data_IF_821396572082
#
_entry.id   IF_821396572082
#
_cell.length_a   1.000
_cell.length_b   1.000
_cell.length_c   1.000
_cell.angle_alpha   90.00
_cell.angle_beta   90.00
_cell.angle_gamma   90.00
#
_symmetry.space_group_name_H-M   'P 1'
#
loop_
_entity.id
_entity.type
_entity.pdbx_description
1 polymer ?
#
# COMPACT_ATOMS: atom_id res chain seq x y z
N UNK A 1 21.02 -6.74 27.29
CA UNK A 1 21.12 -7.60 26.02
C UNK A 1 19.67 -7.38 25.39
N UNK A 2 18.32 -8.07 26.28
CA UNK A 2 16.88 -7.45 25.83
C UNK A 2 16.79 -6.34 25.63
N UNK A 3 16.77 -5.46 26.25
CA UNK A 3 16.61 -3.79 25.96
C UNK A 3 16.96 -3.44 24.51
N UNK A 4 18.36 -4.05 24.20
CA UNK A 4 19.19 -3.23 22.71
C UNK A 4 18.43 -4.27 21.77
N UNK A 5 17.94 -5.37 21.97
CA UNK A 5 17.82 -5.50 20.61
C UNK A 5 16.18 -5.46 20.61
N UNK A 6 15.65 -5.54 21.72
CA UNK A 6 13.69 -4.94 21.32
C UNK A 6 13.92 -3.09 20.61
N UNK A 7 15.20 -2.53 21.01
CA UNK A 7 15.11 -1.52 20.86
C UNK A 7 15.53 -1.22 18.96
N UNK A 8 16.44 -2.03 18.45
CA UNK A 8 16.28 -2.17 17.41
C UNK A 8 15.18 -2.40 16.31
N UNK A 9 14.54 -3.31 17.26
CA UNK A 9 13.25 -3.93 16.56
C UNK A 9 11.42 -3.29 17.03
N UNK A 10 12.04 -2.04 17.34
CA UNK A 10 10.85 -1.59 17.56
C UNK A 10 9.99 -1.79 18.58
N UNK A 11 10.59 -2.04 19.81
CA UNK A 11 10.60 -2.92 20.86
C UNK A 11 9.68 -4.47 20.88
N UNK A 12 9.58 -4.79 20.09
CA UNK A 12 9.27 -6.66 19.62
C UNK A 12 10.41 -7.16 20.01
N UNK A 13 10.38 -8.54 20.26
CA UNK A 13 11.52 -9.53 20.58
C UNK A 13 10.53 -10.87 20.53
N UNK A 14 11.29 -12.05 20.33
CA UNK A 14 10.95 -13.25 19.97
C UNK A 14 11.42 -14.30 21.14
N UNK A 15 10.15 -15.14 21.36
CA UNK A 15 10.99 -16.10 21.81
C UNK A 15 12.51 -17.08 22.05
N UNK A 16 12.72 -16.62 20.59
CA UNK A 16 13.98 -17.75 20.45
C UNK A 16 15.21 -16.55 20.86
N UNK A 17 14.74 -15.07 20.41
CA UNK A 17 15.94 -14.18 20.61
C UNK A 17 15.69 -14.05 22.15
N UNK A 18 15.33 -14.39 22.46
CA UNK A 18 14.96 -14.37 24.35
C UNK A 18 15.78 -15.70 25.02
N UNK A 19 15.63 -16.75 24.40
CA UNK A 19 16.30 -17.96 24.81
C UNK A 19 17.81 -17.74 24.31
N UNK A 20 17.86 -17.00 23.31
CA UNK A 20 19.75 -16.79 22.90
C UNK A 20 20.49 -15.42 24.11
N UNK A 21 19.16 -15.10 24.50
CA UNK A 21 19.63 -14.01 25.54
C UNK A 21 19.72 -14.83 27.05
N UNK A 22 19.68 -15.78 26.87
CA UNK A 22 19.74 -16.62 28.45
C UNK A 22 18.47 -16.54 29.45
N UNK A 23 17.16 -16.26 28.42
CA UNK A 23 15.99 -16.44 29.37
C UNK A 23 15.67 -18.07 29.38
N UNK A 24 15.17 -18.82 30.27
CA UNK A 24 14.35 -20.33 30.58
C UNK A 24 13.09 -19.75 30.19
N UNK A 25 11.72 -20.67 29.50
CA UNK A 25 10.30 -20.51 29.76
C UNK A 25 9.77 -19.86 30.99
N UNK A 26 10.50 -20.28 32.01
CA UNK A 26 9.98 -19.78 33.31
C UNK A 26 10.41 -18.31 33.29
N UNK A 27 11.24 -18.00 32.74
CA UNK A 27 12.08 -16.52 33.50
C UNK A 27 10.88 -15.68 32.24
N UNK A 28 10.39 -16.14 30.85
CA UNK A 28 9.61 -15.38 30.31
C UNK A 28 8.33 -15.32 30.69
N UNK A 29 7.91 -16.79 31.49
CA UNK A 29 6.72 -16.51 31.69
C UNK A 29 6.14 -15.55 32.91
N UNK A 30 7.51 -15.54 33.62
CA UNK A 30 7.32 -14.65 35.00
C UNK A 30 7.25 -13.22 34.40
N UNK A 31 8.15 -12.72 33.45
CA UNK A 31 8.03 -11.34 32.62
C UNK A 31 6.68 -11.17 32.21
N UNK A 32 5.88 -11.86 31.59
CA UNK A 32 4.89 -11.89 31.12
C UNK A 32 3.88 -11.45 32.14
N UNK A 33 3.81 -12.67 33.19
CA UNK A 33 3.21 -12.05 34.49
C UNK A 33 3.26 -10.82 35.17
N UNK A 34 4.69 -10.16 35.13
CA UNK A 34 4.63 -8.98 35.87
C UNK A 34 4.82 -7.72 34.76
N UNK A 35 4.36 -7.95 33.29
CA UNK A 35 4.10 -6.94 32.51
C UNK A 35 5.05 -6.35 32.02
N UNK A 36 6.65 -7.34 32.28
CA UNK A 36 7.53 -7.09 31.33
C UNK A 36 7.94 -6.92 30.02
N UNK A 37 6.64 -8.32 29.57
CA UNK A 37 6.71 -8.86 28.53
C UNK A 37 5.12 -8.59 27.92
N UNK A 38 4.60 -7.97 27.16
CA UNK A 38 3.35 -8.44 26.54
C UNK A 38 2.77 -9.10 25.44
N UNK A 39 2.14 -10.55 25.44
CA UNK A 39 2.07 -10.92 24.17
C UNK A 39 1.26 -10.70 23.45
N UNK A 40 2.10 -10.69 21.69
CA UNK A 40 1.45 -10.01 20.69
C UNK A 40 0.81 -10.89 19.92
N UNK A 41 2.00 -12.39 19.44
CA UNK A 41 1.32 -13.30 18.50
C UNK A 41 2.21 -14.01 19.38
N UNK A 42 1.74 -15.89 19.11
CA UNK A 42 2.63 -17.19 19.56
C UNK A 42 4.34 -16.57 19.35
N UNK A 43 4.91 -16.46 20.18
CA UNK A 43 5.94 -16.57 20.64
C UNK A 43 6.76 -14.80 19.69
N UNK A 44 5.63 -14.15 20.30
CA UNK A 44 6.43 -12.61 19.91
C UNK A 44 5.90 -11.84 20.88
N UNK A 45 6.30 -10.95 21.55
CA UNK A 45 6.14 -10.09 22.56
C UNK A 45 6.52 -8.75 22.44
N UNK A 46 5.97 -7.52 22.94
CA UNK A 46 6.47 -6.38 23.40
C UNK A 46 7.28 -6.09 24.60
N UNK A 47 7.77 -5.73 24.78
CA UNK A 47 9.02 -5.23 25.59
C UNK A 47 8.61 -3.90 26.64
N UNK A 48 8.30 -3.91 27.45
CA UNK A 48 8.42 -2.75 28.53
C UNK A 48 7.06 -2.06 28.46
N UNK A 49 6.61 -2.04 27.48
CA UNK A 49 5.20 -1.47 27.61
C UNK A 49 4.34 -1.99 25.99
N UNK A 50 3.00 -1.72 25.90
CA UNK A 50 2.06 -2.75 25.24
C UNK A 50 1.44 -1.24 24.12
N UNK A 51 1.99 -0.18 24.30
CA UNK A 51 1.69 1.23 23.53
C UNK A 51 2.91 0.26 22.47
N UNK A 52 2.17 0.24 21.22
CA UNK A 52 3.26 -0.18 19.61
C UNK A 52 2.90 0.82 18.44
N UNK A 53 4.03 1.46 17.93
CA UNK A 53 4.10 2.02 17.13
C UNK A 53 3.47 1.34 15.70
N UNK A 54 3.07 1.35 14.64
CA UNK A 54 2.67 0.87 13.29
C UNK A 54 3.74 0.04 12.52
N UNK A 55 4.95 0.77 12.95
CA UNK A 55 6.27 -0.18 12.32
C UNK A 55 6.36 -1.77 13.77
N UNK A 56 6.23 -1.22 15.55
CA UNK A 56 6.20 -2.73 15.79
C UNK A 56 5.39 -3.53 15.72
N UNK A 57 3.83 -2.96 14.94
CA UNK A 57 2.81 -4.01 14.27
C UNK A 57 3.17 -4.54 13.69
N UNK A 58 3.66 -3.91 12.37
CA UNK A 58 4.23 -4.64 11.13
C UNK A 58 5.27 -5.59 11.46
N UNK A 59 6.51 -5.35 12.14
CA UNK A 59 7.34 -6.46 12.55
C UNK A 59 7.15 -7.56 13.34
N UNK A 60 6.02 -6.95 14.09
CA UNK A 60 5.17 -8.31 15.12
C UNK A 60 4.67 -9.25 14.05
N UNK A 61 3.64 -9.04 13.30
CA UNK A 61 3.28 -9.58 12.33
C UNK A 61 4.40 -10.56 11.34
N UNK A 62 5.58 -9.89 10.94
CA UNK A 62 6.42 -10.54 10.01
C UNK A 62 6.93 -11.74 10.62
N UNK A 63 7.55 -11.50 12.37
CA UNK A 63 8.10 -12.47 12.74
C UNK A 63 7.28 -13.83 13.47
N UNK A 64 5.93 -13.45 13.80
CA UNK A 64 5.17 -14.41 13.70
C UNK A 64 4.70 -14.93 12.98
N UNK A 65 4.83 -14.65 11.79
CA UNK A 65 4.81 -15.07 10.25
C UNK A 65 6.16 -16.23 10.26
N UNK A 66 7.08 -16.24 11.00
CA UNK A 66 8.43 -17.38 10.76
C UNK A 66 9.04 -16.18 9.88
N UNK A 67 10.40 -17.12 9.61
CA UNK A 67 11.74 -17.65 8.90
C UNK A 67 11.58 -17.13 7.33
N UNK A 68 11.55 -15.87 6.72
CA UNK A 68 11.58 -15.68 5.11
C UNK A 68 10.51 -14.56 4.94
N UNK A 69 9.69 -14.62 6.29
CA UNK A 69 8.09 -13.26 5.50
C UNK A 69 8.77 -12.07 5.53
N UNK A 70 7.78 -11.40 4.78
CA UNK A 70 8.11 -10.37 4.43
C UNK A 70 6.64 -8.95 4.50
N UNK A 71 6.69 -7.96 5.05
CA UNK A 71 5.65 -7.17 4.65
C UNK A 71 5.24 -7.06 3.32
N UNK A 72 4.34 -7.11 2.69
CA UNK A 72 3.63 -7.27 1.60
C UNK A 72 2.58 -6.41 0.97
N UNK A 73 2.30 -6.56 -0.19
CA UNK A 73 0.62 -5.89 -0.37
C UNK A 73 0.47 -4.55 -0.01
N UNK A 74 -1.00 -3.58 0.59
CA UNK A 74 -0.76 -2.90 0.91
C UNK A 74 -0.37 -2.53 2.42
N UNK A 75 -0.20 -3.26 3.03
CA UNK A 75 0.63 -3.22 3.95
C UNK A 75 2.20 -2.46 3.67
N UNK A 76 2.73 -3.11 2.70
CA UNK A 76 4.19 -2.76 2.36
C UNK A 76 4.14 -1.54 1.77
N UNK A 77 2.88 -1.24 0.63
CA UNK A 77 2.56 0.52 -0.18
C UNK A 77 2.18 1.14 0.97
N UNK A 78 1.74 0.56 2.29
CA UNK A 78 1.50 2.05 3.35
C UNK A 78 3.09 2.14 4.02
N UNK A 79 3.86 1.17 4.55
CA UNK A 79 5.05 1.47 4.72
C UNK A 79 5.79 2.05 4.10
N UNK A 80 6.10 2.31 2.43
CA UNK A 80 6.67 3.11 1.68
C UNK A 80 5.87 4.46 1.24
N UNK A 81 4.86 4.52 1.74
CA UNK A 81 4.15 5.66 1.54
C UNK A 81 3.68 5.73 0.16
N UNK A 82 3.49 4.60 -0.45
CA UNK A 82 2.70 4.91 -2.09
C UNK A 82 1.14 4.55 -2.02
N UNK A 83 0.73 4.19 -0.92
CA UNK A 83 -0.96 4.07 -0.64
C UNK A 83 -1.50 4.87 0.27
N UNK A 84 -2.54 5.19 0.27
CA UNK A 84 -3.87 6.18 1.02
C UNK A 84 -4.93 5.28 1.59
N UNK A 85 -4.64 4.21 0.90
CA UNK A 85 -6.29 3.38 1.47
C UNK A 85 -6.19 3.11 2.71
N UNK A 86 -7.87 3.11 3.09
CA UNK A 86 -7.66 2.20 4.63
C UNK A 86 -7.07 0.80 4.36
N UNK A 87 -6.40 0.02 5.60
CA UNK A 87 -5.82 -1.51 5.15
C UNK A 87 -6.27 -1.52 6.97
N UNK A 88 -7.09 -2.61 7.06
CA UNK A 88 -7.66 -2.94 8.62
C UNK A 88 -6.94 -4.38 8.91
N UNK A 89 -5.76 -4.73 8.24
CA UNK A 89 -5.28 -5.78 8.62
C UNK A 89 -3.77 -5.75 8.28
N UNK A 90 -2.81 -6.53 8.77
CA UNK A 90 -0.96 -6.62 8.05
C UNK A 90 -1.07 -7.69 7.09
N UNK A 91 -0.62 -7.23 5.58
CA UNK A 91 -0.13 -7.91 4.67
C UNK A 91 1.14 -8.51 4.76
N UNK A 92 1.25 -10.16 5.15
CA UNK A 92 3.03 -10.72 4.90
C UNK A 92 2.96 -11.84 4.15
N UNK A 93 3.74 -11.95 3.25
CA UNK A 93 3.96 -12.85 2.41
C UNK A 93 5.23 -13.77 2.88
N UNK A 94 4.98 -15.15 2.82
CA UNK A 94 5.32 -16.44 3.65
C UNK A 94 5.96 -17.37 2.45
N UNK A 95 7.19 -17.54 1.97
CA UNK A 95 7.54 -18.99 1.16
C UNK A 95 6.56 -20.11 2.05
N UNK A 96 6.18 -20.99 1.26
CA UNK A 96 5.69 -22.14 1.49
C UNK A 96 3.80 -22.17 2.57
N UNK A 97 3.91 -22.86 2.89
CA UNK A 97 2.46 -23.07 3.33
C UNK A 97 2.46 -22.80 4.74
N UNK A 98 2.11 -21.61 5.33
CA UNK A 98 2.16 -21.00 7.07
C UNK A 98 0.42 -20.68 7.23
N UNK A 99 0.43 -21.08 8.85
CA UNK A 99 -0.80 -20.47 9.27
C UNK A 99 -1.38 -18.82 9.14
N UNK A 100 -2.86 -18.58 8.79
CA UNK A 100 -2.47 -17.21 9.00
C UNK A 100 -2.78 -17.13 10.72
N UNK A 101 -2.44 -15.81 11.55
CA UNK A 101 -2.72 -15.21 12.42
C UNK A 101 -3.40 -13.92 12.76
N UNK A 102 -4.48 -13.84 13.69
CA UNK A 102 -5.73 -12.94 14.28
C UNK A 102 -4.88 -11.91 13.91
N UNK A 103 -5.84 -11.03 12.27
CA UNK A 103 -5.54 -9.50 12.49
C UNK A 103 -3.83 -9.51 11.07
N UNK A 104 -3.94 -10.69 10.93
CA UNK A 104 -2.72 -10.64 9.61
C UNK A 104 -3.18 -11.64 8.34
N UNK A 105 -3.36 -11.19 6.91
CA UNK A 105 -3.51 -11.71 5.83
C UNK A 105 -1.79 -12.76 5.64
N UNK A 106 -1.73 -13.82 5.72
CA UNK A 106 -1.01 -14.52 4.67
C UNK A 106 -1.34 -14.50 3.27
N UNK A 107 -0.36 -14.19 2.58
CA UNK A 107 -0.26 -13.94 1.00
C UNK A 107 1.23 -15.12 1.22
N UNK A 108 0.46 -16.78 0.01
CA UNK A 108 1.89 -17.79 0.09
C UNK A 108 2.37 -17.49 -1.22
N UNK A 109 3.93 -17.13 -1.46
CA UNK A 109 4.13 -17.36 -2.30
C UNK A 109 5.19 -18.56 -2.61
N UNK A 110 5.24 -19.63 -3.91
CA UNK A 110 6.20 -20.43 -3.57
C UNK A 110 7.52 -20.07 -4.12
N UNK A 111 7.69 -19.62 -4.33
CA UNK A 111 8.98 -18.80 -4.37
C UNK A 111 9.16 -17.49 -4.05
N UNK A 112 10.05 -16.71 -3.28
CA UNK A 112 10.04 -15.22 -3.10
C UNK A 112 11.40 -14.97 -2.99
N UNK A 113 11.97 -14.70 -4.58
CA UNK A 113 13.48 -14.25 -5.06
C UNK A 113 13.70 -13.08 -3.81
N UNK A 114 15.13 -13.48 -3.24
CA UNK A 114 16.06 -12.53 -2.84
C UNK A 114 15.83 -11.29 -2.89
N UNK A 115 16.01 -10.64 -4.28
CA UNK A 115 15.82 -9.39 -4.99
C UNK A 115 14.31 -8.65 -4.56
N UNK A 116 13.41 -9.35 -4.59
CA UNK A 116 12.31 -8.87 -4.42
C UNK A 116 12.25 -8.59 -2.79
N UNK A 117 12.66 -8.99 -2.29
CA UNK A 117 12.61 -8.81 -0.28
C UNK A 117 14.07 -7.62 -0.04
N UNK A 118 13.82 -6.86 0.77
CA UNK A 118 14.63 -5.88 1.38
C UNK A 118 14.14 -5.71 2.96
N UNK A 119 15.05 -4.92 3.98
CA UNK A 119 15.18 -4.51 5.14
C UNK A 119 15.17 -3.46 4.91
N UNK A 120 13.58 -2.49 5.39
CA UNK A 120 13.60 -1.39 5.54
C UNK A 120 13.08 -0.59 7.28
N UNK A 121 13.69 0.19 7.28
CA UNK A 121 13.42 0.52 9.01
C UNK A 121 13.51 -0.82 10.15
N UNK A 122 14.57 -1.88 9.57
CA UNK A 122 14.21 -3.17 10.71
C UNK A 122 13.17 -3.79 10.06
N UNK A 123 12.47 -3.74 9.42
CA UNK A 123 11.56 -4.84 8.94
C UNK A 123 11.99 -5.34 7.91
N UNK A 124 11.80 -6.72 7.66
CA UNK A 124 11.32 -7.58 6.32
C UNK A 124 10.34 -7.14 5.38
N UNK A 125 10.53 -6.57 4.13
CA UNK A 125 9.66 -5.81 3.35
C UNK A 125 9.85 -6.51 1.93
N UNK A 126 8.83 -6.39 0.99
CA UNK A 126 9.07 -6.21 -0.45
C UNK A 126 9.47 -5.14 -1.24
N UNK A 127 9.86 -5.15 -1.86
CA UNK A 127 10.74 -4.01 -2.53
C UNK A 127 9.23 -2.78 -3.42
N UNK A 128 9.85 -2.00 -3.61
CA UNK A 128 8.76 -1.02 -3.85
C UNK A 128 8.37 -1.56 -5.11
N UNK A 129 8.89 -2.54 -5.96
CA UNK A 129 8.96 -2.86 -7.52
C UNK A 129 8.43 -4.47 -7.30
N UNK A 130 8.28 -4.48 -6.32
CA UNK A 130 7.55 -6.20 -5.91
C UNK A 130 6.34 -5.95 -5.48
N UNK A 131 6.10 -4.97 -4.26
CA UNK A 131 4.96 -4.65 -3.80
C UNK A 131 4.08 -4.34 -5.15
N UNK A 132 3.90 -3.33 -5.99
CA UNK A 132 3.54 -2.92 -7.34
C UNK A 132 2.90 -4.56 -7.70
N UNK A 133 3.67 -5.27 -8.07
CA UNK A 133 3.24 -6.63 -8.49
C UNK A 133 2.37 -7.20 -7.44
N UNK A 134 2.07 -7.48 -6.20
CA UNK A 134 1.94 -7.93 -5.19
C UNK A 134 0.18 -7.31 -5.13
N UNK A 135 0.45 -5.82 -4.98
CA UNK A 135 -1.06 -5.07 -5.63
C UNK A 135 -1.87 -5.29 -6.56
N UNK A 136 -1.52 -6.14 -7.80
CA UNK A 136 -2.52 -6.48 -8.55
C UNK A 136 -3.65 -7.59 -8.04
N UNK A 137 -3.26 -8.64 -7.29
CA UNK A 137 -4.37 -9.40 -6.75
C UNK A 137 -5.89 -8.47 -5.76
N UNK A 138 -5.19 -7.19 -5.21
CA UNK A 138 -6.06 -6.53 -4.53
C UNK A 138 -6.82 -4.73 -4.83
N UNK A 139 -5.94 -4.67 -6.22
CA UNK A 139 -6.25 -3.06 -6.49
C UNK A 139 -6.37 -3.30 -7.97
N UNK A 140 -7.21 -2.10 -8.41
CA UNK A 140 -7.76 -2.37 -9.58
C UNK A 140 -6.62 -1.54 -10.48
N UNK A 141 -6.70 -1.70 -11.92
CA UNK A 141 -5.62 -0.49 -12.86
C UNK A 141 -5.35 0.58 -12.00
N UNK A 142 -6.83 0.87 -12.29
CA UNK A 142 -6.32 2.87 -12.15
C UNK A 142 -6.00 2.81 -10.31
N UNK A 143 -6.33 2.16 -9.52
CA UNK A 143 -5.63 2.61 -8.05
C UNK A 143 -4.06 1.66 -8.57
N UNK A 144 -3.60 0.79 -8.94
CA UNK A 144 -2.15 0.89 -9.49
C UNK A 144 -1.69 1.91 -10.21
N UNK A 145 -2.02 2.32 -10.94
CA UNK A 145 -1.48 3.56 -11.52
C UNK A 145 -1.43 4.33 -10.64
N UNK A 146 -2.45 4.96 -9.58
CA UNK A 146 -2.20 6.10 -8.39
C UNK A 146 -1.15 5.68 -7.32
N UNK A 147 -0.89 4.68 -7.20
CA UNK A 147 0.63 3.93 -6.54
C UNK A 147 1.50 3.73 -7.62
N UNK A 148 1.67 3.72 -8.76
CA UNK A 148 3.15 4.19 -9.62
C UNK A 148 3.26 5.47 -9.24
N UNK A 149 2.19 6.59 -9.77
CA UNK A 149 2.33 7.97 -9.78
C UNK A 149 2.79 8.47 -8.70
N UNK A 150 2.36 7.53 -7.42
CA UNK A 150 3.10 8.12 -5.83
C UNK A 150 4.51 7.31 -5.52
N UNK A 151 4.63 6.25 -6.07
CA UNK A 151 5.97 5.98 -6.08
C UNK A 151 6.78 6.76 -7.22
N UNK A 152 6.51 6.85 -7.98
CA UNK A 152 7.47 8.15 -8.72
C UNK A 152 7.59 9.23 -8.28
N UNK A 153 6.40 10.10 -7.35
CA UNK A 153 7.11 11.16 -7.00
C UNK A 153 7.77 10.93 -5.93
N UNK A 154 7.67 9.83 -5.32
CA UNK A 154 8.98 9.60 -4.15
C UNK A 154 9.63 9.31 -4.47
N UNK A 155 10.23 9.32 -5.62
CA UNK A 155 11.74 8.39 -6.02
C UNK A 155 12.17 6.97 -5.63
N UNK A 156 10.42 6.25 -5.69
CA UNK A 156 10.85 5.43 -5.69
C UNK A 156 10.06 3.92 -6.57
N UNK A 157 10.11 4.52 -8.10
CA UNK A 157 9.49 4.09 -8.87
C UNK A 157 10.80 3.76 -9.99
N UNK A 158 11.03 2.74 -10.49
CA UNK A 158 11.76 2.35 -11.52
C UNK A 158 11.23 1.40 -12.20
N UNK A 159 11.17 1.61 -13.62
CA UNK A 159 10.45 0.89 -14.89
C UNK A 159 10.85 -0.63 -15.18
N UNK A 160 12.35 -0.31 -15.09
CA UNK A 160 13.07 -1.43 -15.26
C UNK A 160 13.02 -2.64 -14.25
N UNK A 161 12.86 -2.25 -13.12
CA UNK A 161 13.06 -3.37 -11.72
C UNK A 161 11.52 -3.68 -11.31
N UNK A 162 10.28 -3.06 -11.86
CA UNK A 162 8.84 -3.63 -12.07
C UNK A 162 9.15 -4.52 -12.95
N UNK A 163 9.48 -4.14 -14.51
CA UNK A 163 9.31 -5.18 -15.28
C UNK A 163 10.27 -6.72 -15.37
N UNK A 164 11.22 -6.10 -13.76
CA UNK A 164 11.98 -7.72 -13.96
C UNK A 164 11.34 -8.60 -13.16
N UNK A 165 10.98 -7.60 -11.70
CA UNK A 165 9.92 -8.09 -10.64
C UNK A 165 8.73 -9.21 -10.91
N UNK A 166 7.72 -8.24 -12.81
CA UNK A 166 7.05 -9.11 -12.87
C UNK A 166 7.48 -10.29 -13.73
N UNK A 167 8.72 -10.27 -14.11
CA UNK A 167 9.09 -11.75 -14.94
C UNK A 167 9.33 -12.84 -14.05
N UNK A 168 9.58 -12.12 -12.71
CA UNK A 168 10.25 -12.90 -11.83
C UNK A 168 8.58 -14.17 -10.80
N UNK A 169 7.57 -12.75 -11.27
CA UNK A 169 6.25 -13.20 -10.96
C UNK A 169 5.23 -14.26 -11.75
N UNK A 170 5.65 -15.52 -12.16
CA UNK A 170 5.56 -16.31 -12.90
C UNK A 170 3.96 -17.22 -12.59
N UNK A 171 3.26 -17.51 -13.28
CA UNK A 171 1.38 -17.79 -12.98
C UNK A 171 0.84 -16.48 -12.09
N UNK A 172 1.27 -15.18 -12.19
CA UNK A 172 0.30 -14.24 -11.55
C UNK A 172 -0.37 -13.53 -12.71
N UNK A 173 -1.91 -13.03 -13.28
CA UNK A 173 -2.35 -12.14 -13.63
C UNK A 173 -1.58 -10.71 -13.44
N UNK A 174 -0.93 -10.57 -14.42
CA UNK A 174 -0.06 -8.79 -14.07
C UNK A 174 -0.53 -8.03 -15.59
N UNK A 175 -1.78 -8.63 -16.29
CA UNK A 175 -2.85 -7.61 -16.99
C UNK A 175 -3.24 -6.10 -16.02
N UNK A 176 -3.43 -6.17 -14.66
CA UNK A 176 -3.75 -4.75 -14.56
C UNK A 176 -2.64 -3.97 -14.08
N UNK A 177 -1.42 -4.51 -13.92
CA UNK A 177 0.00 -3.88 -13.66
C UNK A 177 0.31 -3.20 -15.34
N UNK A 178 0.07 -4.21 -16.23
CA UNK A 178 0.30 -3.37 -17.67
C UNK A 178 -0.01 -2.47 -17.83
N UNK A 179 -1.59 -2.48 -17.67
CA UNK A 179 -2.81 -1.30 -18.23
C UNK A 179 -1.90 -0.31 -17.48
N UNK A 180 -1.52 -0.21 -16.08
CA UNK A 180 -1.68 0.93 -15.07
C UNK A 180 -0.30 1.35 -15.50
N UNK A 181 0.58 0.59 -16.08
CA UNK A 181 1.75 1.53 -16.29
C UNK A 181 1.67 1.82 -18.09
N UNK A 182 0.81 1.42 -18.59
CA UNK A 182 0.77 2.32 -19.68
C UNK A 182 -0.16 3.36 -19.75
N UNK A 183 -0.98 3.65 -18.57
CA UNK A 183 -1.79 4.78 -17.88
C UNK A 183 -0.91 5.35 -17.48
N UNK A 184 0.58 5.22 -16.47
CA UNK A 184 1.41 6.17 -15.89
C UNK A 184 1.87 6.82 -17.18
N UNK A 185 2.60 6.25 -18.32
CA UNK A 185 2.82 6.36 -19.18
C UNK A 185 2.53 7.72 -20.00
N UNK A 186 1.03 7.52 -20.37
CA UNK A 186 0.00 8.71 -20.92
C UNK A 186 0.19 9.35 -20.27
N UNK A 187 0.33 9.69 -18.91
CA UNK A 187 0.02 11.18 -18.02
C UNK A 187 -0.95 10.45 -17.19
N UNK A 188 -1.61 10.08 -16.83
CA UNK A 188 -2.72 9.31 -16.09
C UNK A 188 -2.25 9.17 -14.58
N UNK A 189 -2.43 9.74 -13.95
CA UNK A 189 -2.00 9.57 -12.14
C UNK A 189 -3.04 8.36 -11.52
N UNK A 190 -3.95 7.96 -11.66
CA UNK A 190 -4.68 6.84 -11.46
C UNK A 190 -6.01 7.79 -10.34
N UNK A 191 -6.89 7.03 -10.02
CA UNK A 191 -8.09 7.34 -9.14
C UNK A 191 -7.63 7.67 -7.52
N UNK A 192 -8.27 8.58 -7.04
CA UNK A 192 -7.49 9.41 -5.75
C UNK A 192 -8.84 8.83 -4.86
N UNK A 193 -9.87 8.89 -5.67
CA UNK A 193 -11.26 8.78 -4.72
C UNK A 193 -12.24 7.63 -4.82
N UNK A 194 -12.87 7.05 -3.86
CA UNK A 194 -13.69 5.92 -4.00
C UNK A 194 -15.08 6.27 -5.13
N UNK A 195 -15.60 7.61 -5.18
CA UNK A 195 -16.25 7.99 -6.08
C UNK A 195 -15.84 7.77 -7.44
N UNK A 196 -14.57 8.17 -8.13
CA UNK A 196 -13.92 7.94 -9.21
C UNK A 196 -13.37 6.64 -9.38
N UNK A 197 -13.44 5.53 -9.02
CA UNK A 197 -13.61 4.12 -8.80
C UNK A 197 -14.76 3.79 -9.17
N UNK A 198 -15.84 4.24 -8.59
CA UNK A 198 -16.92 4.24 -8.90
C UNK A 198 -17.61 4.45 -10.14
N UNK A 199 -17.76 5.19 -10.36
CA UNK A 199 -17.76 6.32 -11.99
C UNK A 199 -17.19 5.45 -12.95
N UNK A 200 -15.86 4.39 -12.51
CA UNK A 200 -15.00 3.94 -13.84
C UNK A 200 -15.56 2.43 -13.87
N UNK A 201 -16.35 1.86 -12.55
CA UNK A 201 -16.49 0.64 -12.74
C UNK A 201 -17.69 0.51 -13.74
N UNK A 202 -18.61 1.82 -13.44
CA UNK A 202 -19.83 1.86 -14.54
C UNK A 202 -19.69 2.39 -15.75
N UNK A 203 -18.92 2.94 -16.34
CA UNK A 203 -17.89 4.00 -17.17
C UNK A 203 -17.97 2.69 -18.58
N UNK A 204 -18.66 2.61 -19.90
CA UNK A 204 -19.05 1.76 -20.98
C UNK A 204 -18.10 2.71 -22.05
N UNK A 205 -17.88 3.56 -21.74
CA UNK A 205 -17.40 4.69 -23.07
C UNK A 205 -15.65 4.48 -23.30
N UNK A 206 -15.01 5.16 -24.16
CA UNK A 206 -13.48 4.95 -24.54
C UNK A 206 -13.07 5.62 -22.89
N UNK A 207 -11.64 5.08 -22.60
CA UNK A 207 -11.62 5.09 -21.15
C UNK A 207 -10.38 6.35 -21.40
N UNK A 208 -10.93 7.43 -19.93
CA UNK A 208 -10.01 8.62 -19.58
C UNK A 208 -9.04 8.19 -19.46
N UNK A 209 -8.18 9.27 -19.39
CA UNK A 209 -6.78 9.46 -18.25
C UNK A 209 -7.32 10.12 -17.05
N UNK A 210 -6.98 9.79 -16.12
CA UNK A 210 -7.03 10.05 -15.06
C UNK A 210 -6.52 11.12 -14.17
N UNK A 211 -6.94 11.93 -13.34
CA UNK A 211 -5.78 12.81 -12.38
C UNK A 211 -4.64 13.26 -13.07
N UNK A 212 -5.28 13.51 -14.61
CA UNK A 212 -4.24 14.20 -15.30
C UNK A 212 -3.13 15.52 -14.78
N UNK A 213 -2.18 15.56 -15.53
CA UNK A 213 -1.32 17.18 -15.13
C UNK A 213 -1.92 18.34 -15.53
N UNK A 214 -3.01 18.84 -16.12
CA UNK A 214 -4.21 19.79 -15.80
C UNK A 214 -5.17 19.55 -14.99
N UNK A 215 -4.85 18.84 -13.83
CA UNK A 215 -5.34 18.75 -12.86
C UNK A 215 -6.84 18.68 -12.73
N UNK A 216 -7.57 17.62 -13.23
CA UNK A 216 -9.31 17.15 -13.77
C UNK A 216 -8.91 16.20 -13.35
N UNK A 217 -10.20 15.39 -12.35
CA UNK A 217 -10.53 14.12 -12.64
C UNK A 217 -9.84 13.05 -13.54
N UNK A 218 -11.11 13.63 -14.85
CA UNK A 218 -11.25 12.39 -16.05
C UNK A 218 -11.03 13.57 -17.14
N UNK A 219 -9.95 12.83 -18.22
CA UNK A 219 -10.25 13.41 -19.25
C UNK A 219 -10.09 12.31 -20.81
N UNK A 220 -11.03 12.89 -21.46
CA UNK A 220 -10.90 12.48 -22.60
C UNK A 220 -10.72 13.52 -23.79
N UNK A 221 -8.95 13.07 -24.24
CA UNK A 221 -8.66 14.03 -25.27
C UNK A 221 -9.05 14.12 -26.60
N UNK A 222 -9.61 13.19 -27.13
CA UNK A 222 -10.12 12.60 -28.39
C UNK A 222 -11.31 13.52 -28.42
N UNK A 223 -12.04 13.91 -27.19
CA UNK A 223 -13.15 14.42 -27.39
C UNK A 223 -13.32 15.75 -26.50
N UNK A 224 -12.03 16.34 -26.02
CA UNK A 224 -12.30 17.48 -25.62
C UNK A 224 -13.24 17.62 -24.56
N UNK A 225 -13.54 16.33 -24.01
CA UNK A 225 -14.16 16.29 -22.81
C UNK A 225 -13.55 16.13 -21.29
N UNK A 226 -13.36 16.78 -20.34
CA UNK A 226 -13.14 16.98 -18.79
C UNK A 226 -14.25 16.69 -18.25
N UNK A 227 -14.16 15.57 -17.08
CA UNK A 227 -15.28 15.24 -16.31
C UNK A 227 -14.74 15.41 -14.75
N UNK A 228 -15.21 16.35 -14.10
CA UNK A 228 -15.03 16.59 -12.33
C UNK A 228 -16.15 15.95 -11.63
N UNK A 229 -15.37 15.02 -10.57
CA UNK A 229 -16.47 14.17 -9.99
C UNK A 229 -16.33 14.53 -8.36
N UNK A 230 -17.41 15.96 -8.11
CA UNK A 230 -17.71 16.47 -6.61
C UNK A 230 -17.62 15.94 -5.54
N UNK A 231 -16.37 15.79 -5.15
CA UNK A 231 -16.71 15.10 -3.77
C UNK A 231 -17.04 16.22 -2.16
N UNK A 232 -17.52 15.87 -1.08
CA UNK A 232 -17.83 16.40 -0.05
C UNK A 232 -16.97 17.45 0.63
N UNK A 233 -15.46 17.52 -0.05
CA UNK A 233 -15.40 19.25 0.05
C UNK A 233 -14.99 20.26 -0.36
N UNK A 234 -15.85 20.19 -1.57
CA UNK A 234 -15.77 21.17 -2.47
C UNK A 234 -16.66 22.39 -2.37
N UNK A 235 -17.55 22.01 -1.10
CA UNK A 235 -18.67 23.18 -0.79
C UNK A 235 -17.81 24.38 0.07
N UNK A 236 -16.35 24.30 0.22
CA UNK A 236 -16.24 25.72 0.58
C UNK A 236 -15.56 27.01 -0.24
N UNK A 237 -16.63 28.05 0.33
CA UNK A 237 -16.44 29.16 -1.10
C UNK A 237 -15.22 29.67 -1.44
N UNK A 238 -14.00 29.08 -1.25
CA UNK A 238 -12.45 29.05 -1.86
C UNK A 238 -12.44 28.27 -3.21
N UNK A 239 -12.83 27.26 -2.38
CA UNK A 239 -12.58 26.12 -3.68
C UNK A 239 -13.70 26.56 -4.77
N UNK A 240 -14.76 26.92 -4.73
CA UNK A 240 -15.94 27.23 -5.50
C UNK A 240 -15.21 28.57 -6.84
N UNK A 241 -14.73 29.47 -5.73
CA UNK A 241 -14.11 30.46 -6.99
C UNK A 241 -13.18 30.02 -7.62
N UNK A 242 -11.98 29.32 -7.21
CA UNK A 242 -10.87 28.62 -7.71
C UNK A 242 -11.26 27.72 -8.68
N UNK A 243 -12.27 27.14 -8.22
CA UNK A 243 -12.76 25.74 -9.37
C UNK A 243 -13.37 26.67 -10.75
N UNK A 244 -14.08 27.54 -10.37
CA UNK A 244 -15.04 28.10 -11.41
C UNK A 244 -13.96 28.84 -12.95
N UNK A 245 -12.41 29.66 -11.69
CA UNK A 245 -11.61 29.78 -12.53
C UNK A 245 -11.07 29.07 -13.66
N UNK A 246 -10.99 27.85 -12.92
CA UNK A 246 -10.10 26.55 -13.61
C UNK A 246 -11.11 26.22 -14.83
N UNK A 247 -12.25 25.78 -14.75
CA UNK A 247 -13.13 26.02 -15.72
C UNK A 247 -13.00 26.37 -16.76
N UNK A 248 -13.68 28.12 -16.28
CA UNK A 248 -12.96 29.05 -17.26
C UNK A 248 -12.02 28.96 -18.25
N UNK A 249 -10.94 28.42 -17.50
CA UNK A 249 -9.45 28.33 -18.37
C UNK A 249 -9.37 26.81 -19.36
N UNK A 250 -10.53 25.73 -18.82
CA UNK A 250 -10.23 24.87 -19.78
C UNK A 250 -11.07 24.82 -20.67
N UNK A 251 -12.26 25.94 -20.41
CA UNK A 251 -13.20 26.15 -21.29
C UNK A 251 -12.62 27.27 -22.75
N UNK A 252 -12.09 27.99 -22.18
CA UNK A 252 -11.61 28.64 -22.84
C UNK A 252 -9.95 28.09 -23.91
N UNK A 253 -9.83 27.10 -22.94
CA UNK A 253 -8.80 26.00 -24.11
C UNK A 253 -9.50 25.06 -25.02
N UNK A 254 -10.50 25.13 -25.35
CA UNK A 254 -11.67 24.45 -26.31
C UNK A 254 -11.96 22.83 -25.70
N UNK A 255 -11.73 22.85 -24.39
CA UNK A 255 -12.34 21.79 -23.42
C UNK A 255 -14.10 21.73 -22.98
N UNK A 256 -14.22 20.74 -22.87
CA UNK A 256 -16.39 20.73 -22.56
C UNK A 256 -16.27 19.92 -21.30
N UNK A 257 -16.46 20.95 -20.30
CA UNK A 257 -16.29 20.42 -18.83
C UNK A 257 -17.68 20.19 -18.32
N UNK A 258 -18.02 19.08 -17.59
CA UNK A 258 -19.13 18.71 -16.79
C UNK A 258 -18.78 17.89 -15.51
N UNK A 259 -19.52 18.77 -14.50
CA UNK A 259 -19.20 18.05 -13.09
C UNK A 259 -20.68 16.62 -12.76
N UNK A 260 -20.04 16.40 -11.84
CA UNK A 260 -20.86 15.51 -11.57
C UNK A 260 -21.39 15.13 -10.03
N UNK A 261 -22.30 15.39 -9.45
CA UNK A 261 -22.79 15.92 -7.89
C UNK A 261 -22.17 14.41 -7.47
N UNK A 262 -21.69 14.50 -6.39
CA UNK A 262 -21.30 13.17 -5.11
C UNK A 262 -23.03 12.87 -5.08
N UNK A 263 -23.87 12.01 -5.34
CA UNK A 263 -25.48 11.56 -4.83
C UNK A 263 -24.92 10.77 -3.83
N UNK A 264 -25.45 11.79 -2.52
CA UNK A 264 -25.55 11.49 -1.05
C UNK A 264 -26.59 10.34 -1.13
N UNK A 265 -26.19 9.06 -0.77
CA UNK A 265 -27.42 8.48 -0.89
C UNK A 265 -27.60 7.96 0.84
#
# INVERSE_FOLDING_TARGET
>A
MIAAVAGRQHGVITTAQLRLAGLTEAAVYKRVKTGRLHPLYRGVYAAGHNRLSQEAKWLAAVLAAGPGAALSHESAAKHWRIWRGRVNHIDVVVPGNRRARKGVRVHRARSLDKRDVTIHKGIPITTPARTLVDLTTVLTRHQLANVIHEAAFRQRFAESAVREAMARARGRDLEPLHAALQAHASGSAGTRSTLEDQFLETWQGPEPLVNTKIEVDLYWPDQNLVVEIDGPGHERPRSKREDAARDAALEAAGQTVVRLPSRHG
#
